data_IF_489522821320
#
_entry.id   IF_489522821320
#
_cell.length_a   1.000
_cell.length_b   1.000
_cell.length_c   1.000
_cell.angle_alpha   90.00
_cell.angle_beta   90.00
_cell.angle_gamma   90.00
#
_symmetry.space_group_name_H-M   'P 1'
#
loop_
_entity.id
_entity.type
_entity.pdbx_description
1 polymer ?
#
# COMPACT_ATOMS: atom_id res chain seq x y z
N UNK A 1 -16.66 -57.85 -55.30
CA UNK A 1 -17.51 -56.84 -55.24
C UNK A 1 -18.77 -56.98 -54.07
N UNK A 2 -18.49 -55.75 -52.33
CA UNK A 2 -17.99 -54.71 -52.31
C UNK A 2 -17.65 -54.68 -51.04
N UNK A 3 -15.99 -54.17 -50.85
CA UNK A 3 -15.05 -53.71 -49.90
C UNK A 3 -16.15 -52.21 -49.64
N UNK A 4 -16.67 -51.79 -48.38
CA UNK A 4 -16.64 -50.09 -47.84
C UNK A 4 -16.93 -50.72 -46.39
N UNK A 5 -17.03 -50.65 -45.29
CA UNK A 5 -17.35 -50.43 -44.06
C UNK A 5 -17.13 -50.54 -42.77
N UNK A 6 -15.89 -49.83 -42.71
CA UNK A 6 -14.74 -50.16 -41.38
C UNK A 6 -14.00 -49.20 -41.05
N UNK A 7 -14.23 -47.37 -41.47
CA UNK A 7 -13.97 -46.24 -41.51
C UNK A 7 -14.40 -45.09 -40.53
N UNK A 8 -16.42 -45.51 -40.66
CA UNK A 8 -17.02 -44.14 -40.07
C UNK A 8 -17.28 -44.34 -38.60
N UNK A 9 -16.81 -45.54 -37.37
CA UNK A 9 -16.39 -45.45 -35.88
C UNK A 9 -15.46 -45.00 -35.40
N UNK A 10 -14.09 -44.99 -35.94
CA UNK A 10 -12.97 -44.47 -35.54
C UNK A 10 -12.52 -43.46 -35.52
N UNK A 11 -13.53 -42.38 -36.40
CA UNK A 11 -13.43 -40.90 -36.53
C UNK A 11 -14.81 -40.37 -35.00
N UNK A 12 -15.40 -40.95 -34.95
CA UNK A 12 -16.39 -40.09 -34.18
C UNK A 12 -15.72 -40.53 -32.89
N UNK A 13 -15.63 -41.66 -32.50
CA UNK A 13 -14.73 -42.49 -31.38
C UNK A 13 -13.38 -41.42 -30.58
N UNK A 14 -12.57 -40.88 -32.03
CA UNK A 14 -11.71 -40.25 -31.65
C UNK A 14 -11.66 -38.72 -31.74
N UNK A 15 -12.74 -38.35 -32.20
CA UNK A 15 -13.54 -36.89 -31.80
C UNK A 15 -13.87 -36.46 -30.68
N UNK A 16 -15.02 -37.74 -30.13
CA UNK A 16 -15.36 -37.67 -28.84
C UNK A 16 -14.27 -37.75 -27.59
N UNK A 17 -13.15 -38.93 -27.68
CA UNK A 17 -12.31 -38.63 -26.61
C UNK A 17 -11.41 -37.69 -27.06
N UNK A 18 -10.83 -36.76 -28.17
CA UNK A 18 -10.40 -35.51 -28.23
C UNK A 18 -11.37 -34.25 -27.47
N UNK A 19 -12.01 -33.97 -27.86
CA UNK A 19 -13.35 -32.95 -27.00
C UNK A 19 -13.28 -33.49 -25.34
N UNK A 20 -13.27 -34.68 -25.28
CA UNK A 20 -13.46 -34.59 -23.60
C UNK A 20 -12.04 -34.30 -23.26
N UNK A 21 -10.61 -34.63 -23.81
CA UNK A 21 -9.53 -34.32 -23.27
C UNK A 21 -8.99 -32.60 -23.45
N UNK A 22 -9.69 -32.01 -24.24
CA UNK A 22 -9.84 -30.64 -24.29
C UNK A 22 -11.09 -29.76 -23.14
N UNK A 23 -11.58 -30.63 -23.06
CA UNK A 23 -12.77 -30.45 -22.05
C UNK A 23 -11.95 -30.68 -20.51
N UNK A 24 -11.05 -31.84 -20.29
CA UNK A 24 -10.28 -31.35 -19.13
C UNK A 24 -9.37 -30.95 -18.89
N UNK A 25 -8.60 -30.75 -19.72
CA UNK A 25 -7.51 -29.29 -19.85
C UNK A 25 -8.12 -28.00 -19.53
N UNK A 26 -9.17 -27.83 -20.12
CA UNK A 26 -10.20 -26.51 -19.79
C UNK A 26 -9.93 -26.66 -17.99
N UNK A 27 -11.40 -27.26 -17.87
CA UNK A 27 -11.38 -27.58 -16.48
C UNK A 27 -10.05 -27.61 -15.44
N UNK A 28 -9.13 -27.97 -15.66
CA UNK A 28 -7.83 -28.13 -14.59
C UNK A 28 -7.13 -27.15 -15.07
N UNK A 29 -7.13 -26.01 -15.93
CA UNK A 29 -7.14 -24.60 -16.24
C UNK A 29 -7.71 -23.76 -15.51
N UNK A 30 -8.84 -24.24 -15.27
CA UNK A 30 -9.73 -23.22 -14.48
C UNK A 30 -9.64 -23.58 -13.22
N UNK A 31 -9.41 -24.91 -12.90
CA UNK A 31 -9.28 -25.35 -11.11
C UNK A 31 -7.83 -24.19 -11.04
N UNK A 32 -7.08 -24.30 -11.34
CA UNK A 32 -5.84 -23.97 -11.17
C UNK A 32 -6.16 -22.08 -10.83
N UNK A 33 -6.91 -21.93 -11.88
CA UNK A 33 -6.73 -20.20 -11.85
C UNK A 33 -7.80 -19.68 -11.12
N UNK A 34 -8.55 -20.70 -9.78
CA UNK A 34 -9.77 -20.82 -9.07
C UNK A 34 -9.07 -20.87 -7.75
N UNK A 35 -7.92 -21.84 -7.73
CA UNK A 35 -6.89 -22.10 -6.75
C UNK A 35 -5.80 -21.13 -6.38
N UNK A 36 -5.55 -20.62 -7.52
CA UNK A 36 -4.53 -19.25 -7.76
C UNK A 36 -4.83 -17.70 -6.99
N UNK A 37 -6.59 -17.80 -7.73
CA UNK A 37 -7.37 -16.41 -7.15
C UNK A 37 -7.74 -16.77 -5.73
N UNK A 38 -7.84 -17.86 -5.35
CA UNK A 38 -8.00 -18.11 -4.02
C UNK A 38 -7.45 -18.28 -3.22
N UNK A 39 -6.06 -18.54 -3.78
CA UNK A 39 -4.96 -18.31 -3.24
C UNK A 39 -4.58 -16.49 -2.60
N UNK A 40 -4.72 -16.06 -3.33
CA UNK A 40 -4.30 -14.19 -3.62
C UNK A 40 -5.57 -13.66 -2.43
N UNK A 41 -6.55 -13.99 -2.82
CA UNK A 41 -7.27 -13.49 -1.86
C UNK A 41 -7.71 -14.05 -0.36
N UNK A 42 -7.09 -15.64 0.03
CA UNK A 42 -6.94 -16.05 1.23
C UNK A 42 -5.66 -14.80 1.88
N UNK A 43 -4.64 -14.44 0.86
CA UNK A 43 -3.49 -13.71 1.31
C UNK A 43 -3.80 -12.37 1.42
N UNK A 44 -4.74 -11.60 0.63
CA UNK A 44 -5.18 -10.37 0.68
C UNK A 44 -6.25 -9.97 2.04
N UNK A 45 -6.80 -10.90 2.01
CA UNK A 45 -7.94 -11.17 4.03
C UNK A 45 -6.87 -11.33 5.00
N UNK A 46 -5.55 -12.28 4.90
CA UNK A 46 -5.39 -12.46 5.70
C UNK A 46 -3.97 -10.82 6.11
N UNK A 47 -3.71 -10.25 4.93
CA UNK A 47 -3.09 -9.52 5.10
C UNK A 47 -4.44 -8.09 5.65
N UNK A 48 -4.95 -8.31 5.52
CA UNK A 48 -6.16 -7.52 5.82
C UNK A 48 -6.66 -7.88 7.33
N UNK A 49 -6.51 -8.51 7.93
CA UNK A 49 -6.99 -9.59 8.36
C UNK A 49 -5.73 -8.99 9.88
N UNK A 50 -4.25 -9.40 9.21
CA UNK A 50 -3.31 -9.18 10.08
C UNK A 50 -2.91 -7.60 10.35
N UNK A 51 -3.25 -6.41 9.03
CA UNK A 51 -3.34 -5.59 9.23
C UNK A 51 -4.16 -5.11 10.38
N UNK A 52 -5.46 -5.70 10.86
CA UNK A 52 -6.64 -5.31 11.81
C UNK A 52 -6.09 -5.91 13.26
N UNK A 53 -5.28 -6.89 13.22
CA UNK A 53 -5.08 -7.35 14.29
C UNK A 53 -4.18 -7.48 14.99
N UNK A 54 -2.56 -6.67 14.07
CA UNK A 54 -1.68 -6.10 15.28
C UNK A 54 -1.81 -4.89 15.54
N UNK A 55 -2.97 -4.10 15.81
CA UNK A 55 -3.21 -3.47 16.51
C UNK A 55 -3.19 -3.64 18.14
N UNK A 56 -3.29 -4.67 18.47
CA UNK A 56 -2.97 -5.32 19.66
C UNK A 56 -1.87 -6.40 20.26
N UNK A 57 -0.76 -6.32 19.60
CA UNK A 57 0.65 -6.73 20.18
C UNK A 57 1.79 -6.39 19.53
N UNK A 58 2.47 -5.88 20.27
CA UNK A 58 4.05 -5.61 20.34
C UNK A 58 4.10 -5.07 21.93
N UNK A 59 4.72 -6.44 22.67
CA UNK A 59 5.74 -6.36 23.44
C UNK A 59 6.38 -7.78 23.48
N UNK A 60 7.46 -7.89 22.95
CA UNK A 60 8.71 -8.69 22.76
C UNK A 60 9.55 -8.27 23.68
N UNK A 61 9.69 -8.58 24.73
CA UNK A 61 10.81 -8.02 25.64
C UNK A 61 11.78 -8.80 25.31
N UNK A 62 12.94 -8.13 24.66
CA UNK A 62 14.24 -8.38 24.53
C UNK A 62 15.19 -7.75 25.32
N UNK A 63 15.94 -8.00 26.50
CA UNK A 63 16.49 -6.81 27.62
C UNK A 63 18.01 -6.62 26.92
N UNK A 64 17.93 -6.73 25.71
CA UNK A 64 19.45 -7.00 24.75
C UNK A 64 19.64 -5.53 23.95
N UNK A 65 18.48 -5.04 24.29
CA UNK A 65 18.62 -3.72 23.47
C UNK A 65 18.96 -2.57 24.08
N UNK A 66 20.48 -2.49 24.46
CA UNK A 66 21.63 -1.20 24.64
C UNK A 66 20.92 -0.13 23.44
N UNK A 67 19.97 1.22 23.53
CA UNK A 67 19.27 1.69 22.85
C UNK A 67 20.49 2.35 21.46
N UNK A 68 20.43 2.24 20.78
CA UNK A 68 21.69 2.00 19.81
C UNK A 68 21.34 3.71 18.70
N UNK A 69 20.31 4.43 19.26
CA UNK A 69 19.80 5.80 18.22
C UNK A 69 19.25 4.99 16.98
N UNK A 70 19.49 6.13 16.16
CA UNK A 70 19.25 5.94 14.78
C UNK A 70 20.23 5.33 14.14
N UNK A 71 20.46 4.63 13.39
CA UNK A 71 21.59 4.35 12.81
C UNK A 71 21.98 3.84 11.32
N UNK A 72 20.48 3.50 10.59
CA UNK A 72 20.35 4.00 8.97
C UNK A 72 19.22 5.16 8.79
N UNK A 73 19.18 6.05 8.07
CA UNK A 73 18.30 6.94 7.33
C UNK A 73 18.28 6.45 6.23
N UNK A 74 16.98 6.30 5.43
CA UNK A 74 16.85 5.83 4.24
C UNK A 74 16.14 7.57 3.67
N UNK A 75 16.69 7.76 2.57
CA UNK A 75 16.89 9.12 1.67
C UNK A 75 16.16 8.62 0.35
N UNK A 76 15.77 7.00 0.00
CA UNK A 76 14.97 6.88 -1.37
C UNK A 76 13.86 6.97 -1.20
N UNK A 77 13.61 7.44 -2.35
CA UNK A 77 12.09 7.67 -2.60
C UNK A 77 11.25 6.03 -2.49
N UNK A 78 9.62 6.38 -2.27
CA UNK A 78 9.05 5.30 -2.62
C UNK A 78 8.97 4.42 -3.94
N UNK A 79 8.44 2.97 -4.06
CA UNK A 79 8.53 2.54 -4.95
C UNK A 79 9.93 2.30 -5.81
N UNK A 80 10.89 2.66 -5.17
CA UNK A 80 12.62 2.32 -5.87
C UNK A 80 13.50 0.90 -4.71
N UNK A 81 12.54 -0.20 -3.84
CA UNK A 81 12.83 -1.20 -3.37
C UNK A 81 12.85 -1.27 -1.66
N UNK A 82 12.24 0.16 -0.95
CA UNK A 82 11.95 0.40 0.58
C UNK A 82 11.51 -0.61 0.83
N UNK A 83 10.79 -1.66 0.43
CA UNK A 83 9.94 -2.58 1.00
C UNK A 83 10.81 -3.98 1.29
N UNK A 84 11.33 -4.08 0.12
CA UNK A 84 12.66 -5.32 0.00
C UNK A 84 13.58 -4.93 1.33
N UNK A 85 14.42 -3.44 0.63
CA UNK A 85 15.12 -2.86 1.56
C UNK A 85 14.94 -3.00 3.45
N UNK A 86 13.37 -2.20 3.90
CA UNK A 86 13.03 -3.07 4.76
C UNK A 86 12.94 -4.25 5.49
N UNK A 87 12.73 -5.36 4.76
CA UNK A 87 12.92 -6.62 5.17
C UNK A 87 14.54 -7.18 5.60
N UNK A 88 14.95 -6.89 4.41
CA UNK A 88 17.07 -6.40 4.96
C UNK A 88 17.12 -6.10 6.15
N UNK A 89 16.37 -5.32 6.34
CA UNK A 89 16.83 -4.48 7.59
C UNK A 89 16.24 -4.55 8.98
N UNK A 90 15.65 -5.64 8.82
CA UNK A 90 14.40 -6.01 9.78
C UNK A 90 15.60 -7.83 10.13
N UNK A 91 15.89 -8.16 9.09
CA UNK A 91 16.68 -9.08 9.41
C UNK A 91 17.71 -9.04 10.16
N UNK A 92 18.52 -7.77 10.19
CA UNK A 92 19.98 -7.25 10.54
C UNK A 92 19.69 -6.63 11.81
N UNK A 93 18.28 -7.07 12.61
CA UNK A 93 18.04 -6.70 13.48
C UNK A 93 17.72 -4.86 13.82
N UNK A 94 16.83 -4.12 12.68
CA UNK A 94 16.47 -3.12 13.12
C UNK A 94 14.62 -3.32 12.54
N UNK A 95 14.49 -2.25 14.15
CA UNK A 95 12.82 -1.76 13.73
C UNK A 95 13.15 -0.62 12.79
N UNK A 96 12.40 -0.57 11.81
CA UNK A 96 11.99 0.44 10.36
C UNK A 96 11.34 1.06 10.86
N UNK A 97 11.27 2.28 10.62
CA UNK A 97 10.43 3.84 10.88
C UNK A 97 9.54 4.06 9.58
N UNK A 98 8.48 4.32 9.11
CA UNK A 98 8.41 3.89 7.47
C UNK A 98 6.67 5.06 7.28
N UNK A 99 6.32 4.69 6.12
CA UNK A 99 5.09 5.28 5.83
C UNK A 99 3.93 4.71 6.48
N UNK A 100 3.76 3.05 6.52
CA UNK A 100 3.14 2.34 7.53
C UNK A 100 2.99 2.72 9.14
N UNK A 101 4.33 2.96 9.80
CA UNK A 101 4.35 3.79 10.83
C UNK A 101 3.52 4.92 11.05
N UNK A 102 3.54 5.75 10.47
CA UNK A 102 2.56 6.86 10.10
C UNK A 102 0.69 6.59 10.47
N UNK A 103 0.21 5.07 10.17
CA UNK A 103 -1.04 4.87 10.29
C UNK A 103 -0.82 4.37 11.56
N UNK A 104 0.64 3.95 12.17
CA UNK A 104 0.21 3.49 13.66
C UNK A 104 0.32 4.44 14.43
N UNK A 105 1.46 5.59 14.60
CA UNK A 105 1.47 7.41 14.57
C UNK A 105 0.82 8.18 13.93
N UNK A 106 -0.57 8.30 14.31
CA UNK A 106 -0.96 9.22 13.10
C UNK A 106 -1.02 10.62 14.19
N UNK A 107 -0.72 10.83 15.26
CA UNK A 107 0.09 12.23 16.05
C UNK A 107 1.45 12.96 15.10
N UNK A 108 2.06 11.59 15.17
CA UNK A 108 3.14 12.20 14.18
C UNK A 108 3.04 13.18 12.63
N UNK A 109 2.10 12.86 12.39
CA UNK A 109 1.61 13.91 11.04
C UNK A 109 2.06 15.14 11.14
N UNK A 110 1.34 15.93 12.18
CA UNK A 110 1.47 17.24 12.61
C UNK A 110 2.25 17.83 12.89
N UNK A 111 3.34 17.04 13.53
CA UNK A 111 4.78 17.18 13.88
C UNK A 111 6.18 16.92 12.60
N UNK A 112 5.56 16.11 11.73
CA UNK A 112 6.65 16.81 10.93
C UNK A 112 6.26 17.52 9.62
N UNK A 113 4.77 18.26 9.71
CA UNK A 113 4.80 19.34 9.29
C UNK A 113 5.13 20.22 9.60
N UNK A 114 4.75 20.55 10.86
CA UNK A 114 5.51 21.72 11.49
C UNK A 114 7.18 21.90 11.49
N UNK A 115 7.62 20.46 12.00
CA UNK A 115 9.29 20.32 11.73
C UNK A 115 9.69 21.04 10.14
N UNK A 116 8.64 20.68 9.36
CA UNK A 116 8.81 20.70 7.53
C UNK A 116 8.93 22.14 7.53
N UNK A 117 8.28 23.19 8.12
CA UNK A 117 7.75 24.40 8.38
C UNK A 117 9.11 25.58 9.43
N UNK A 118 9.45 24.97 10.22
CA UNK A 118 10.22 25.54 11.27
C UNK A 118 11.91 25.10 10.29
N UNK A 119 12.25 23.96 9.78
CA UNK A 119 13.41 23.60 8.70
C UNK A 119 13.19 24.86 7.57
N UNK A 120 12.32 24.99 6.78
CA UNK A 120 12.28 25.39 5.62
C UNK A 120 12.66 27.05 5.73
N UNK A 121 11.80 27.62 7.03
CA UNK A 121 11.99 28.97 7.38
C UNK A 121 12.90 29.63 8.06
N UNK A 122 13.56 28.80 9.27
CA UNK A 122 14.00 29.31 9.86
C UNK A 122 15.52 28.27 10.04
N UNK A 123 15.91 26.83 9.46
CA UNK A 123 16.71 26.25 9.54
C UNK A 123 16.86 25.77 11.17
N UNK A 124 15.38 25.43 11.98
CA UNK A 124 15.37 25.22 13.47
C UNK A 124 14.77 23.64 13.01
N UNK A 125 15.86 22.52 13.82
CA UNK A 125 15.87 21.17 13.49
C UNK A 125 15.27 20.91 15.10
N UNK A 126 14.59 21.82 16.04
CA UNK A 126 13.82 21.26 17.14
C UNK A 126 13.00 20.76 17.48
N UNK A 127 12.24 20.99 17.15
CA UNK A 127 10.73 19.68 16.34
C UNK A 127 10.87 18.82 15.77
N UNK A 128 12.23 18.84 14.80
CA UNK A 128 12.53 17.57 14.13
C UNK A 128 13.73 16.32 14.92
N UNK A 129 14.57 16.97 15.76
CA UNK A 129 15.09 16.28 17.06
C UNK A 129 14.32 15.85 18.02
N UNK A 130 13.26 16.17 18.96
CA UNK A 130 11.96 16.02 19.60
C UNK A 130 11.78 14.87 18.46
N UNK A 131 10.79 15.11 17.72
CA UNK A 131 10.23 14.17 17.00
C UNK A 131 10.99 12.55 16.95
N UNK A 132 12.40 13.31 16.51
CA UNK A 132 13.58 11.70 16.09
C UNK A 132 13.84 11.05 17.69
N UNK A 133 13.60 11.81 18.81
CA UNK A 133 13.74 11.08 19.40
C UNK A 133 12.97 10.41 20.35
N UNK A 134 11.76 10.91 20.22
CA UNK A 134 10.16 10.14 20.27
C UNK A 134 10.51 8.70 19.43
N UNK A 135 10.96 8.92 18.47
CA UNK A 135 10.60 7.27 17.26
C UNK A 135 11.89 6.52 17.98
N UNK A 136 13.58 7.18 18.24
CA UNK A 136 14.29 6.18 18.85
C UNK A 136 13.69 5.62 20.44
N UNK A 137 12.99 6.29 21.09
CA UNK A 137 12.60 5.71 22.43
C UNK A 137 11.02 4.57 22.47
N UNK A 138 11.16 4.49 21.05
CA UNK A 138 10.09 3.56 20.60
C UNK A 138 11.01 2.43 20.24
N UNK A 139 11.85 2.41 19.76
CA UNK A 139 13.11 1.01 19.57
C UNK A 139 13.36 1.37 18.00
N UNK A 140 12.72 2.28 17.43
CA UNK A 140 13.31 2.20 15.95
C UNK A 140 14.84 2.64 15.86
N UNK A 141 15.15 2.53 14.97
CA UNK A 141 16.70 1.86 14.39
C UNK A 141 17.03 2.33 13.06
N UNK A 142 15.85 2.59 11.95
CA UNK A 142 16.28 2.72 10.81
C UNK A 142 14.96 3.62 10.44
N UNK A 143 15.40 4.18 9.15
CA UNK A 143 13.81 5.22 8.88
C UNK A 143 13.75 4.54 6.80
N UNK A 144 12.90 4.18 6.56
CA UNK A 144 12.64 4.59 5.10
C UNK A 144 11.45 5.08 4.51
N UNK A 145 11.63 5.27 3.45
CA UNK A 145 10.02 5.97 3.03
C UNK A 145 9.80 6.95 3.14
N UNK A 146 8.44 7.90 3.09
CA UNK A 146 7.91 8.78 3.24
C UNK A 146 7.61 8.77 4.42
N UNK A 147 7.39 9.70 5.78
CA UNK A 147 8.14 11.50 5.64
C UNK A 147 9.35 11.54 5.71
N UNK A 148 9.83 10.11 6.14
CA UNK A 148 11.22 10.46 6.36
C UNK A 148 12.38 10.68 5.14
N UNK A 149 12.22 10.05 4.07
CA UNK A 149 12.87 10.51 3.21
C UNK A 149 13.50 11.92 2.91
N UNK A 150 12.52 12.70 2.78
CA UNK A 150 12.39 14.51 2.59
C UNK A 150 12.98 14.77 3.52
N UNK A 151 13.13 14.22 5.18
CA UNK A 151 14.42 14.63 6.12
C UNK A 151 15.69 13.86 6.20
N UNK A 152 16.25 13.19 4.83
CA UNK A 152 17.04 12.16 5.21
C UNK A 152 18.41 13.45 5.61
N UNK A 153 18.84 14.74 4.59
CA UNK A 153 19.74 15.57 5.07
C UNK A 153 19.70 16.34 6.50
N UNK A 154 18.52 16.71 6.97
CA UNK A 154 18.61 17.54 8.26
C UNK A 154 18.62 16.31 9.65
N UNK A 155 17.63 14.91 9.33
CA UNK A 155 18.33 14.20 10.43
C UNK A 155 19.83 13.71 10.07
N UNK A 156 20.17 13.55 9.35
CA UNK A 156 21.66 13.39 9.04
C UNK A 156 22.67 14.22 9.77
N UNK A 157 22.42 15.40 9.65
CA UNK A 157 23.31 16.79 10.98
C UNK A 157 22.67 15.84 12.37
N UNK A 158 21.70 15.95 12.63
CA UNK A 158 21.30 15.49 14.35
C UNK A 158 21.84 14.24 14.61
N UNK A 159 22.13 13.32 13.65
CA UNK A 159 22.77 11.80 14.24
C UNK A 159 24.15 11.67 12.97
N UNK A 160 25.10 12.49 13.26
CA UNK A 160 25.90 12.07 12.37
C UNK A 160 26.92 11.17 12.13
N UNK A 161 26.64 9.97 13.13
CA UNK A 161 26.65 8.33 12.80
C UNK A 161 26.06 7.47 12.13
N UNK A 162 24.99 8.03 11.95
CA UNK A 162 23.39 7.20 10.96
C UNK A 162 24.28 7.21 9.61
N UNK A 163 23.92 6.10 9.15
CA UNK A 163 24.55 6.23 7.64
C UNK A 163 23.41 6.38 6.64
N UNK A 164 23.59 7.07 5.53
CA UNK A 164 21.90 7.10 4.59
C UNK A 164 22.36 6.23 3.84
N UNK A 165 20.71 5.84 3.92
CA UNK A 165 20.51 4.72 2.48
C UNK A 165 19.71 5.07 1.00
N UNK A 166 20.39 5.73 -0.10
CA UNK A 166 19.64 5.99 -1.19
C UNK A 166 19.31 4.74 -1.82
N UNK A 167 17.98 4.31 -2.08
CA UNK A 167 17.29 3.00 -2.78
C UNK A 167 17.06 3.61 -4.06
N UNK A 168 17.33 2.87 -5.33
CA UNK A 168 17.23 3.39 -6.68
C UNK A 168 16.76 2.24 -7.38
N UNK A 169 16.41 2.45 -8.66
CA UNK A 169 15.92 1.50 -9.44
C UNK A 169 16.69 1.53 -10.64
N UNK A 170 16.88 0.79 -11.54
CA UNK A 170 17.66 0.48 -13.10
C UNK A 170 18.00 1.80 -13.88
N UNK A 171 16.45 2.81 -13.82
CA UNK A 171 15.96 3.76 -14.37
C UNK A 171 14.80 4.14 -13.99
N UNK A 172 14.84 6.08 -14.14
CA UNK A 172 14.13 6.62 -13.25
C UNK A 172 12.76 6.51 -13.86
N UNK A 173 12.59 6.67 -15.04
CA UNK A 173 11.60 6.38 -16.42
C UNK A 173 10.65 4.78 -15.80
N UNK A 174 11.57 4.10 -15.23
CA UNK A 174 10.85 2.81 -14.50
C UNK A 174 10.56 3.00 -13.03
N UNK A 175 11.06 3.99 -12.53
CA UNK A 175 10.65 4.50 -11.16
C UNK A 175 9.41 5.21 -11.29
N UNK A 176 9.05 5.97 -12.11
CA UNK A 176 8.33 6.68 -12.24
C UNK A 176 7.00 5.97 -12.60
N UNK A 177 6.86 4.91 -13.64
CA UNK A 177 6.10 4.19 -13.62
C UNK A 177 5.78 3.55 -12.59
N UNK A 178 6.06 2.78 -11.29
CA UNK A 178 5.98 2.05 -10.40
C UNK A 178 5.47 2.90 -9.57
N UNK A 179 5.64 4.37 -9.34
CA UNK A 179 5.41 5.62 -8.65
C UNK A 179 3.99 6.28 -9.06
N UNK A 180 3.78 6.06 -10.03
CA UNK A 180 2.50 6.51 -11.00
C UNK A 180 1.54 5.57 -10.56
N UNK A 181 1.73 4.14 -11.04
CA UNK A 181 0.73 3.00 -10.86
C UNK A 181 0.65 2.83 -8.89
N UNK A 182 1.23 3.12 -8.24
CA UNK A 182 1.00 3.24 -6.49
C UNK A 182 0.50 4.19 -6.50
N UNK A 183 0.33 5.40 -7.01
CA UNK A 183 -0.83 6.37 -6.64
C UNK A 183 -1.98 6.45 -7.26
N UNK A 184 -1.95 5.97 -8.26
CA UNK A 184 -3.49 5.87 -9.27
C UNK A 184 -3.93 4.68 -8.10
N UNK A 185 -3.75 3.53 -7.27
CA UNK A 185 -4.39 2.83 -6.48
C UNK A 185 -4.58 3.56 -5.48
N UNK A 186 -3.55 4.35 -4.07
CA UNK A 186 -3.85 4.89 -3.04
C UNK A 186 -5.39 6.05 -3.61
N UNK A 187 -4.47 7.35 -4.62
CA UNK A 187 -5.86 7.70 -5.06
C UNK A 187 -7.33 7.85 -5.05
N UNK A 188 -7.76 5.97 -5.62
CA UNK A 188 -8.80 5.42 -4.88
C UNK A 188 -9.35 5.47 -3.22
N UNK A 189 -8.03 5.20 -2.66
CA UNK A 189 -8.03 4.89 -0.90
C UNK A 189 -8.40 6.10 -0.32
N UNK A 190 -7.69 7.21 -0.91
CA UNK A 190 -8.07 8.45 0.00
C UNK A 190 -9.68 8.88 -0.38
N UNK A 191 -10.40 8.59 -1.71
CA UNK A 191 -12.00 9.08 -1.55
C UNK A 191 -12.25 8.70 -0.95
N UNK A 192 -13.63 9.00 -0.88
CA UNK A 192 -14.92 8.35 -0.31
C UNK A 192 -15.44 6.81 -0.80
N UNK A 193 -15.94 5.76 -0.17
CA UNK A 193 -15.77 5.87 0.97
C UNK A 193 -14.81 5.34 1.82
N UNK A 194 -13.55 5.88 1.63
CA UNK A 194 -12.37 5.38 2.29
C UNK A 194 -11.51 6.25 3.15
N UNK A 195 -11.95 7.67 2.73
CA UNK A 195 -11.28 8.62 3.22
C UNK A 195 -11.34 8.64 4.54
N UNK A 196 -12.40 8.10 5.59
CA UNK A 196 -12.74 8.21 7.14
C UNK A 196 -11.60 6.87 7.59
N UNK A 197 -11.62 6.05 6.69
CA UNK A 197 -10.78 4.98 7.17
C UNK A 197 -9.31 5.25 7.48
N UNK A 198 -8.42 6.12 6.18
CA UNK A 198 -7.37 6.09 6.10
C UNK A 198 -6.12 7.47 6.42
N UNK A 199 -7.58 8.45 6.71
CA UNK A 199 -7.17 9.74 7.80
C UNK A 199 -6.82 10.34 6.94
N UNK A 200 -5.49 11.27 7.42
CA UNK A 200 -5.12 12.42 6.58
C UNK A 200 -3.82 12.02 5.71
N UNK A 201 -4.15 11.27 4.73
CA UNK A 201 -3.08 10.92 4.04
C UNK A 201 -2.66 11.91 2.80
N UNK A 202 -2.96 12.89 2.83
CA UNK A 202 -2.61 13.54 1.68
C UNK A 202 -1.01 14.40 2.31
N UNK A 203 -0.59 13.99 3.47
CA UNK A 203 0.70 14.52 4.21
C UNK A 203 2.01 14.63 3.50
N UNK A 204 1.96 13.55 3.09
CA UNK A 204 3.26 13.31 1.57
C UNK A 204 2.90 14.47 1.00
N UNK A 205 2.45 15.19 0.13
CA UNK A 205 2.10 16.02 -0.92
C UNK A 205 2.38 17.31 0.00
N UNK A 206 1.57 17.58 1.22
CA UNK A 206 1.91 19.06 2.17
C UNK A 206 3.62 18.76 2.43
N UNK A 207 4.13 17.99 2.56
CA UNK A 207 5.54 17.76 2.57
C UNK A 207 6.19 18.16 1.76
N UNK A 208 6.17 17.51 0.78
CA UNK A 208 6.45 17.90 -0.49
C UNK A 208 6.59 19.19 -1.34
N UNK A 209 5.07 20.14 -0.67
CA UNK A 209 5.07 21.34 -0.99
C UNK A 209 5.81 22.58 0.12
N UNK A 210 6.35 21.79 1.35
CA UNK A 210 6.51 22.45 2.21
C UNK A 210 7.97 22.54 1.98
N UNK A 211 8.55 21.54 1.75
CA UNK A 211 10.24 21.12 1.48
C UNK A 211 10.91 21.71 0.35
N UNK A 212 10.46 20.86 -0.54
CA UNK A 212 10.74 20.66 -1.95
C UNK A 212 9.68 22.10 -3.65
N UNK A 213 8.78 22.49 -2.45
CA UNK A 213 8.19 23.73 -3.29
C UNK A 213 7.56 22.90 -4.37
N UNK A 214 7.64 21.57 -4.57
CA UNK A 214 6.48 20.70 -5.30
C UNK A 214 4.98 21.04 -5.76
N UNK A 215 4.56 21.53 -6.72
CA UNK A 215 3.45 21.90 -6.81
C UNK A 215 2.28 20.69 -5.92
N UNK A 216 1.79 21.69 -5.49
CA UNK A 216 0.28 19.98 -5.58
C UNK A 216 -0.56 19.80 -6.27
N UNK A 217 -0.18 18.59 -6.72
CA UNK A 217 -0.97 18.12 -7.94
C UNK A 217 -2.62 17.27 -7.47
N UNK A 218 -2.90 17.47 -6.63
CA UNK A 218 -4.07 17.51 -5.75
C UNK A 218 -5.21 18.34 -6.27
N UNK A 219 -5.67 17.89 -7.28
CA UNK A 219 -7.05 18.94 -7.89
C UNK A 219 -7.68 19.06 -6.69
N UNK A 220 -7.93 20.40 -6.71
CA UNK A 220 -9.32 21.20 -6.42
C UNK A 220 -10.19 19.98 -6.76
N UNK A 221 -11.13 19.30 -5.74
CA UNK A 221 -12.18 18.60 -6.32
C UNK A 221 -12.75 18.06 -8.07
N UNK A 222 -11.70 16.63 -8.42
CA UNK A 222 -11.82 16.67 -9.82
C UNK A 222 -12.76 16.95 -10.56
N UNK A 223 -12.74 17.49 -12.00
CA UNK A 223 -13.51 18.04 -12.44
C UNK A 223 -14.87 16.61 -13.16
N UNK A 224 -14.49 15.84 -12.92
CA UNK A 224 -14.82 14.29 -13.11
C UNK A 224 -15.02 13.30 -12.21
N UNK A 225 -15.80 13.43 -11.17
CA UNK A 225 -15.96 12.30 -10.31
C UNK A 225 -17.31 11.65 -10.67
N UNK A 226 -16.63 10.02 -11.16
CA UNK A 226 -18.10 9.10 -11.65
C UNK A 226 -18.81 8.61 -10.06
N UNK A 227 -20.16 8.39 -10.18
CA UNK A 227 -20.26 7.99 -8.92
C UNK A 227 -21.76 6.83 -9.77
N UNK A 228 -20.91 6.05 -9.81
CA UNK A 228 -22.43 4.87 -9.73
C UNK A 228 -22.80 4.91 -8.31
N UNK A 229 -23.03 4.71 -7.43
CA UNK A 229 -23.69 5.03 -6.18
C UNK A 229 -23.46 6.48 -5.45
N UNK A 230 -24.58 6.85 -4.73
CA UNK A 230 -24.32 7.89 -4.49
C UNK A 230 -23.31 8.19 -3.16
N UNK A 231 -22.66 7.07 -2.50
CA UNK A 231 -22.17 7.12 -1.67
C UNK A 231 -20.22 6.39 -2.32
N UNK A 232 -20.34 6.05 -3.76
CA UNK A 232 -19.24 5.26 -4.20
C UNK A 232 -19.04 6.59 -5.44
N UNK A 233 -17.23 6.40 -5.18
CA UNK A 233 -16.23 7.74 -6.02
C UNK A 233 -15.67 6.57 -6.74
N UNK A 234 -15.62 7.24 -8.34
CA UNK A 234 -14.49 6.64 -8.64
C UNK A 234 -13.49 7.68 -9.35
N UNK A 235 -12.43 8.13 -9.42
CA UNK A 235 -11.31 8.72 -10.06
C UNK A 235 -11.40 7.98 -11.38
N UNK A 236 -11.72 8.98 -12.63
CA UNK A 236 -11.12 9.03 -13.92
C UNK A 236 -9.82 8.96 -14.00
N UNK A 237 -9.34 10.50 -13.11
CA UNK A 237 -8.08 10.81 -13.67
C UNK A 237 -7.38 11.11 -12.00
N UNK A 238 -6.35 10.49 -11.88
CA UNK A 238 -5.64 10.94 -10.82
C UNK A 238 -5.09 12.40 -10.97
N UNK A 239 -5.35 13.78 -10.95
CA UNK A 239 -4.12 15.10 -10.91
C UNK A 239 -2.68 14.66 -11.31
N UNK A 240 -2.32 13.17 -10.85
CA UNK A 240 -1.05 13.00 -10.87
C UNK A 240 -0.36 12.85 -11.92
N UNK A 241 -1.25 12.02 -12.69
CA UNK A 241 -0.69 11.42 -13.90
C UNK A 241 -1.04 11.84 -14.94
N UNK A 242 -2.12 12.77 -15.16
CA UNK A 242 -2.26 13.35 -16.44
C UNK A 242 -1.99 15.13 -16.62
N UNK A 243 -1.25 15.71 -15.61
CA UNK A 243 -0.67 17.10 -15.46
C UNK A 243 0.65 16.65 -16.51
N UNK A 244 0.85 17.58 -17.38
CA UNK A 244 1.94 17.93 -18.59
C UNK A 244 3.61 17.95 -18.15
N UNK A 245 3.99 17.63 -17.88
CA UNK A 245 5.12 17.59 -17.25
C UNK A 245 5.28 17.28 -15.70
N UNK A 246 4.65 16.44 -15.41
CA UNK A 246 4.82 15.91 -13.85
C UNK A 246 5.80 15.10 -13.73
N UNK A 247 6.01 13.99 -15.22
CA UNK A 247 6.82 12.82 -14.54
C UNK A 247 8.46 13.72 -14.78
N UNK A 248 8.53 14.71 -15.84
CA UNK A 248 9.68 15.65 -15.59
C UNK A 248 9.96 15.95 -14.33
N UNK A 249 9.09 16.35 -13.87
CA UNK A 249 9.04 17.53 -12.29
C UNK A 249 9.83 16.20 -11.24
N UNK A 250 9.12 14.92 -11.24
CA UNK A 250 9.21 13.97 -10.46
C UNK A 250 10.26 13.72 -10.69
N UNK A 251 11.11 13.30 -11.70
CA UNK A 251 12.41 12.43 -12.43
C UNK A 251 13.45 13.79 -11.75
N UNK A 252 13.22 14.69 -11.88
CA UNK A 252 14.12 15.95 -11.92
C UNK A 252 14.28 15.95 -10.29
N UNK A 253 13.34 15.85 -9.15
CA UNK A 253 13.59 15.96 -7.95
C UNK A 253 14.13 15.00 -7.53
N UNK A 254 13.95 14.00 -8.12
CA UNK A 254 14.39 12.47 -7.79
C UNK A 254 16.07 12.61 -8.09
N UNK A 255 16.69 13.32 -9.18
CA UNK A 255 17.71 13.39 -9.79
C UNK A 255 18.82 14.44 -8.73
N UNK A 256 17.78 15.45 -8.57
CA UNK A 256 17.98 16.70 -7.44
C UNK A 256 18.58 16.02 -6.27
N UNK A 257 17.53 15.66 -5.42
CA UNK A 257 17.58 14.87 -4.33
C UNK A 257 19.02 13.88 -4.27
N UNK A 258 19.22 13.17 -5.13
CA UNK A 258 20.49 12.12 -4.93
C UNK A 258 21.50 12.88 -4.98
N UNK A 259 21.61 13.91 -5.90
CA UNK A 259 22.89 15.08 -6.14
C UNK A 259 22.79 15.38 -4.92
N UNK A 260 21.99 16.42 -4.59
CA UNK A 260 22.39 16.73 -2.65
C UNK A 260 22.71 15.63 -1.97
N UNK A 261 22.31 14.98 -1.83
CA UNK A 261 23.03 13.50 -0.90
C UNK A 261 24.47 13.57 -0.97
N UNK A 262 24.48 13.11 -2.63
CA UNK A 262 26.05 13.21 -3.00
C UNK A 262 27.11 14.11 -3.11
N UNK A 263 26.79 15.57 -2.73
CA UNK A 263 27.52 16.65 -2.32
C UNK A 263 27.06 17.06 -1.04
N UNK A 264 26.59 17.01 0.00
CA UNK A 264 26.45 16.94 1.23
C UNK A 264 27.16 16.21 2.09
N UNK A 265 26.57 14.88 1.46
CA UNK A 265 27.41 13.69 2.75
C UNK A 265 28.43 13.14 2.28
N UNK A 266 29.48 12.39 3.43
CA UNK A 266 30.89 11.80 3.10
C UNK A 266 30.42 10.77 2.08
N UNK A 267 31.49 10.35 1.07
CA UNK A 267 30.94 8.85 0.39
C UNK A 267 31.28 7.90 1.26
N UNK A 268 31.66 7.38 2.56
CA UNK A 268 31.54 6.50 3.27
C UNK A 268 30.16 6.53 3.55
N UNK A 269 29.64 7.72 4.32
CA UNK A 269 28.36 7.64 4.83
C UNK A 269 27.14 7.34 3.69
N UNK A 270 26.70 7.60 2.42
CA UNK A 270 26.04 7.42 1.31
C UNK A 270 26.21 5.94 0.91
N UNK A 271 25.28 5.57 1.13
CA UNK A 271 24.83 4.06 -0.17
C UNK A 271 23.60 4.64 -0.79
N UNK A 272 24.32 4.86 -2.31
CA UNK A 272 23.36 4.40 -3.37
C UNK A 272 22.85 2.89 -3.62
N UNK A 273 21.64 2.21 -3.70
CA UNK A 273 21.31 0.49 -3.26
C UNK A 273 19.92 0.20 -4.22
N UNK A 274 20.61 -0.12 -5.44
CA UNK A 274 19.53 -1.15 -5.95
C UNK A 274 19.33 -2.26 -5.66
N UNK A 275 18.53 -2.94 -5.23
CA UNK A 275 17.81 -4.07 -4.47
C UNK A 275 18.77 -5.50 -5.34
N UNK A 276 18.36 -4.99 -6.63
CA UNK A 276 19.07 -6.34 -7.72
C UNK A 276 20.86 -6.14 -7.64
N UNK A 277 21.39 -5.72 -6.54
CA UNK A 277 22.78 -5.64 -5.87
C UNK A 277 22.93 -7.31 -5.02
N UNK A 278 21.76 -7.04 -4.32
CA UNK A 278 21.68 -8.39 -3.13
C UNK A 278 22.38 -7.52 -2.01
N UNK A 279 22.66 -8.85 -1.27
CA UNK A 279 23.02 -8.45 0.16
C UNK A 279 24.61 -7.57 0.38
N UNK A 280 25.18 -7.93 -0.28
CA UNK A 280 26.77 -7.97 -0.36
C UNK A 280 27.12 -6.20 -0.38
N UNK A 281 26.56 -5.18 -1.54
CA UNK A 281 26.88 -3.72 -0.68
C UNK A 281 26.20 -3.40 0.76
N UNK A 282 24.78 -3.82 0.57
CA UNK A 282 24.25 -3.00 2.51
C UNK A 282 24.98 -3.87 3.47
N UNK A 283 25.05 -5.21 3.60
CA UNK A 283 26.54 -5.46 4.57
C UNK A 283 27.65 -4.62 4.58
N UNK A 284 28.14 -4.89 3.70
CA UNK A 284 29.59 -4.31 3.50
C UNK A 284 29.32 -2.92 4.27
N UNK A 285 28.24 -1.87 3.61
CA UNK A 285 28.06 -0.56 4.12
C UNK A 285 27.58 -0.36 5.52
N UNK A 286 26.68 -1.44 6.12
CA UNK A 286 26.82 -1.27 7.54
C UNK A 286 27.84 -1.87 8.36
N UNK A 287 28.67 -2.38 7.78
CA UNK A 287 29.55 -3.25 8.71
C UNK A 287 29.48 -4.39 9.24
N UNK A 288 28.55 -5.04 8.71
CA UNK A 288 28.48 -6.19 9.31
C UNK A 288 28.63 -7.35 8.75
N UNK A 289 29.25 -8.19 8.97
CA UNK A 289 30.43 -9.52 8.44
C UNK A 289 29.26 -10.69 8.50
N UNK A 290 28.21 -11.47 7.48
CA UNK A 290 27.37 -12.11 7.56
C UNK A 290 27.63 -13.08 6.17
N UNK A 291 28.29 -14.06 5.86
CA UNK A 291 28.92 -14.53 4.55
C UNK A 291 27.65 -15.67 4.64
N UNK A 292 26.86 -15.87 5.25
CA UNK A 292 25.11 -16.89 5.63
C UNK A 292 24.36 -15.98 4.75
N UNK A 293 24.38 -14.88 5.22
CA UNK A 293 23.08 -13.41 4.31
C UNK A 293 23.82 -13.46 3.28
N UNK A 294 25.23 -13.07 2.07
CA UNK A 294 25.71 -13.51 1.53
C UNK A 294 25.23 -13.88 0.19
N UNK A 295 25.52 -15.43 0.39
CA UNK A 295 24.61 -16.67 -0.48
C UNK A 295 23.71 -16.41 -0.53
N UNK A 296 21.94 -16.02 0.50
CA UNK A 296 21.40 -16.04 0.26
C UNK A 296 20.57 -14.91 -1.17
N UNK A 297 19.21 -15.37 -1.19
CA UNK A 297 18.14 -14.15 -2.10
C UNK A 297 17.67 -13.28 -1.04
N UNK A 298 17.66 -12.04 -1.99
CA UNK A 298 17.48 -10.80 -1.34
C UNK A 298 15.98 -10.82 -1.08
N UNK A 299 15.35 -9.87 -0.13
CA UNK A 299 14.05 -10.30 0.00
C UNK A 299 13.58 -9.66 -1.11
N UNK A 300 12.35 -10.33 -1.74
CA UNK A 300 11.69 -9.97 -2.84
C UNK A 300 9.89 -9.43 -2.13
N UNK A 301 9.70 -8.73 -2.00
CA UNK A 301 8.30 -7.87 -1.58
C UNK A 301 7.91 -6.85 -2.00
N UNK A 302 6.17 -6.83 -1.95
CA UNK A 302 5.57 -5.50 -2.62
C UNK A 302 5.64 -5.77 -3.91
N UNK A 303 4.88 -6.69 -4.41
CA UNK A 303 5.12 -6.78 -6.10
C UNK A 303 3.53 -6.21 -6.54
N UNK A 304 3.42 -5.96 -7.41
CA UNK A 304 2.36 -4.93 -8.21
C UNK A 304 0.85 -5.98 -8.16
N UNK A 305 1.10 -7.22 -7.99
CA UNK A 305 -0.02 -8.16 -8.16
C UNK A 305 -0.88 -7.93 -6.80
N UNK A 306 -0.05 -8.02 -5.57
CA UNK A 306 -0.64 -7.97 -4.33
C UNK A 306 -1.86 -7.01 -4.52
N UNK A 307 -1.07 -6.03 -4.96
CA UNK A 307 -2.06 -4.07 -4.63
C UNK A 307 -3.24 -4.40 -5.59
N UNK A 308 -3.14 -4.79 -6.61
CA UNK A 308 -4.43 -4.70 -7.39
C UNK A 308 -5.43 -5.85 -7.07
N UNK A 309 -5.15 -6.56 -5.99
CA UNK A 309 -6.40 -7.58 -5.34
C UNK A 309 -6.79 -6.80 -4.25
N UNK A 310 -5.67 -5.74 -3.02
CA UNK A 310 -6.53 -5.19 -1.99
C UNK A 310 -7.04 -4.50 -2.98
N UNK A 311 -7.13 -3.36 -3.80
CA UNK A 311 -7.65 -2.40 -4.46
C UNK A 311 -9.31 -3.56 -4.83
N UNK A 312 -9.25 -4.43 -5.35
CA UNK A 312 -10.66 -5.06 -5.98
C UNK A 312 -11.44 -5.65 -4.81
N UNK A 313 -10.46 -6.23 -3.57
CA UNK A 313 -11.69 -6.59 -1.94
C UNK A 313 -12.34 -5.19 -1.71
N UNK A 314 -11.59 -4.16 -1.90
CA UNK A 314 -11.97 -2.41 -1.31
C UNK A 314 -12.94 -1.91 -1.97
N UNK A 315 -13.38 -2.12 -3.19
CA UNK A 315 -14.43 -1.57 -4.08
C UNK A 315 -15.15 -3.02 -3.69
N UNK A 316 -15.61 -4.23 -3.55
CA UNK A 316 -16.53 -5.05 -3.39
C UNK A 316 -17.38 -4.59 -2.18
N UNK A 317 -16.26 -4.42 -1.02
CA UNK A 317 -16.74 -3.72 0.63
C UNK A 317 -17.77 -2.88 0.41
N UNK A 318 -16.62 -1.77 -0.36
CA UNK A 318 -17.72 -0.52 -0.59
C UNK A 318 -19.12 -0.66 -1.12
N UNK A 319 -18.69 -1.16 -2.43
CA UNK A 319 -20.09 -0.99 -2.99
C UNK A 319 -21.11 -1.92 -2.04
N UNK A 320 -20.91 -3.11 -1.62
CA UNK A 320 -21.63 -4.19 -0.90
C UNK A 320 -22.11 -3.52 0.19
N UNK A 321 -21.10 -2.87 1.07
CA UNK A 321 -21.80 -2.63 2.73
C UNK A 321 -22.88 -1.85 2.65
N UNK A 322 -23.05 -0.87 2.20
CA UNK A 322 -24.04 0.15 2.42
C UNK A 322 -25.21 -0.26 1.54
N UNK A 323 -25.31 -1.11 0.14
CA UNK A 323 -26.13 -1.85 -0.41
C UNK A 323 -26.86 -2.94 0.68
N UNK A 324 -25.54 -4.04 1.67
CA UNK A 324 -26.43 -4.53 2.27
C UNK A 324 -27.14 -4.53 3.35
N UNK A 325 -27.10 -2.57 3.72
CA UNK A 325 -27.65 -2.13 5.11
C UNK A 325 -28.75 -1.52 4.88
N UNK A 326 -28.71 -1.15 3.49
CA UNK A 326 -30.17 -0.57 2.64
C UNK A 326 -31.23 -1.66 2.50
N UNK A 327 -30.62 -2.69 1.89
CA UNK A 327 -31.29 -4.30 1.54
C UNK A 327 -31.81 -4.92 3.16
N UNK A 328 -31.34 -4.89 3.96
CA UNK A 328 -31.90 -5.49 5.65
C UNK A 328 -32.73 -4.45 5.96
N UNK A 329 -32.36 -2.92 5.97
CA UNK A 329 -33.52 -2.11 6.61
C UNK A 329 -34.33 -1.88 5.78
N UNK A 330 -34.77 -2.54 4.26
CA UNK A 330 -35.86 -2.25 3.37
C UNK A 330 -36.81 -3.56 3.97
N UNK A 331 -36.30 -4.88 4.24
CA UNK A 331 -36.88 -6.23 4.74
C UNK A 331 -37.11 -5.91 6.12
N UNK A 332 -36.39 -4.99 7.06
CA UNK A 332 -37.53 -4.82 7.99
C UNK A 332 -38.39 -4.00 7.88
N UNK A 333 -38.39 -2.90 7.26
CA UNK A 333 -39.56 -2.10 7.25
C UNK A 333 -40.79 -2.74 6.36
N UNK A 334 -40.68 -3.48 5.70
CA UNK A 334 -41.56 -4.23 4.96
C UNK A 334 -42.39 -5.49 5.49
N UNK A 335 -41.41 -6.17 6.65
CA UNK A 335 -41.64 -7.23 7.85
C UNK A 335 -42.88 -6.41 8.64
N UNK A 336 -42.11 -5.07 9.30
CA UNK A 336 -42.75 -3.83 9.74
C UNK A 336 -44.61 -3.54 9.52
N UNK A 337 -44.26 -3.61 8.07
CA UNK A 337 -45.46 -2.94 7.45
C UNK A 337 -46.39 -4.15 7.34
N UNK A 338 -46.01 -5.40 6.67
CA UNK A 338 -46.78 -6.44 7.09
C UNK A 338 -47.52 -6.78 8.41
N UNK A 339 -46.75 -6.81 9.42
CA UNK A 339 -47.19 -7.08 10.94
C UNK A 339 -48.56 -5.95 11.01
N UNK A 340 -48.09 -4.74 10.07
CA UNK A 340 -49.27 -3.50 11.15
C UNK A 340 -50.40 -3.71 10.19
N UNK A 341 -50.57 -4.09 8.86
CA UNK A 341 -51.26 -4.77 7.92
C UNK A 341 -52.35 -6.50 8.52
N UNK A 342 -51.51 -6.65 9.16
CA UNK A 342 -52.53 -7.94 9.52
C UNK A 342 -53.25 -7.40 11.15
N UNK A 343 -52.47 -6.78 11.72
CA UNK A 343 -53.14 -6.64 12.86
C UNK A 343 -54.00 -5.19 12.87
N UNK A 344 -54.61 -4.60 11.54
CA UNK A 344 -55.26 -3.65 11.67
C UNK A 344 -56.72 -3.81 10.64
N UNK A 345 -56.04 -5.08 10.04
CA UNK A 345 -57.26 -6.50 9.38
C UNK A 345 -57.91 -7.31 10.46
N UNK A 346 -57.12 -7.92 11.61
CA UNK A 346 -57.41 -8.27 12.45
C UNK A 346 -58.93 -7.68 13.53
N UNK A 347 -58.09 -6.83 13.44
CA UNK A 347 -59.30 -5.27 14.14
C UNK A 347 -60.52 -4.94 13.55
N UNK A 348 -60.03 -5.06 12.08
CA UNK A 348 -61.42 -4.44 11.55
C UNK A 348 -62.41 -5.40 11.69
N UNK A 349 -62.16 -6.99 11.16
CA UNK A 349 -62.80 -7.94 11.61
C UNK A 349 -63.07 -8.32 13.05
N UNK A 350 -62.82 -8.05 13.70
CA UNK A 350 -63.29 -7.98 15.01
C UNK A 350 -64.20 -7.07 15.37
N UNK A 351 -63.83 -5.66 15.05
CA UNK A 351 -64.83 -4.99 15.05
C UNK A 351 -66.15 -5.21 14.17
N UNK A 352 -65.90 -5.34 13.04
CA UNK A 352 -67.29 -6.11 12.22
C UNK A 352 -68.43 -7.06 13.08
N UNK A 353 -67.35 -8.24 13.34
CA UNK A 353 -67.93 -9.50 14.16
C UNK A 353 -68.78 -8.60 15.59
N UNK A 354 -68.40 -8.28 16.32
CA UNK A 354 -69.16 -7.05 17.41
C UNK A 354 -70.12 -6.32 17.02
N UNK A 355 -70.35 -5.97 15.79
CA UNK A 355 -71.49 -5.00 15.44
C UNK A 355 -72.65 -5.91 14.26
N UNK A 356 -72.49 -7.04 13.87
CA UNK A 356 -73.48 -8.00 13.74
C UNK A 356 -74.06 -9.15 14.77
#
# INVERSE_FOLDING_TARGET
MNHYSWKSSYTTTALLVGSCCLLAVAAQQQQQQQQQSRSKLAGAFEFVLDFVRRKHSSHIDDDSASNKGMQVLGAGFARSGTKSTEEALKILGHKVYDTRSMLEHSEHIPRWLRAAEDYKQYHNLTELEALLKDIEAEGYTATLDFPVNLFALPLAELRPNAKVLFTVRDNEDKWFESWSDITHLMGHLICRPWKWLIGNFDFPEQLLTILEDFPRTHSQYPEHIYRPLPWFEILHHPAIVDDPGQKERWIALHQDFLKRCQQTLPPDRLLVFNVKQGWAPLLQFLGVDNDALRQQDFPNVNDRSSLQTVRWVMDVVAAGLPLWISLQTYFAYRIARCGVSMITSAAAETKKAKRA
#
